data_IF_913267689574
#
_entry.id   IF_913267689574
#
_cell.length_a   1.000
_cell.length_b   1.000
_cell.length_c   1.000
_cell.angle_alpha   90.00
_cell.angle_beta   90.00
_cell.angle_gamma   90.00
#
_symmetry.space_group_name_H-M   'P 1'
#
loop_
_entity.id
_entity.type
_entity.pdbx_description
1 polymer ?
#
# COMPACT_ATOMS: atom_id res chain seq x y z
N UNK A 1 -28.06 -41.17 -27.72
CA UNK A 1 -28.82 -42.81 -27.79
C UNK A 1 -29.02 -42.17 -26.22
N UNK A 2 -30.01 -42.06 -25.41
CA UNK A 2 -30.02 -41.72 -23.97
C UNK A 2 -30.12 -43.53 -23.85
N UNK A 3 -29.17 -44.14 -22.93
CA UNK A 3 -29.86 -45.31 -22.19
C UNK A 3 -29.92 -45.01 -20.86
N UNK A 4 -31.06 -46.21 -20.69
CA UNK A 4 -31.81 -45.88 -19.40
C UNK A 4 -30.84 -46.72 -18.30
N UNK A 5 -31.12 -46.30 -17.00
CA UNK A 5 -30.67 -46.60 -15.86
C UNK A 5 -30.26 -48.27 -15.65
N UNK A 6 -31.50 -49.00 -16.28
CA UNK A 6 -31.80 -50.43 -16.67
C UNK A 6 -30.94 -50.99 -17.69
N UNK A 7 -30.82 -50.56 -18.49
CA UNK A 7 -30.10 -51.01 -19.81
C UNK A 7 -28.52 -50.91 -19.60
N UNK A 8 -27.59 -49.50 -18.51
CA UNK A 8 -26.66 -49.26 -18.45
C UNK A 8 -26.24 -50.82 -17.28
N UNK A 9 -26.90 -51.11 -16.96
CA UNK A 9 -26.96 -52.15 -15.34
C UNK A 9 -26.89 -53.61 -15.88
N UNK A 10 -27.95 -53.95 -17.19
CA UNK A 10 -27.31 -54.88 -17.78
C UNK A 10 -26.30 -55.55 -18.42
N UNK A 11 -26.19 -54.43 -19.53
CA UNK A 11 -25.22 -54.88 -20.34
C UNK A 11 -23.64 -54.14 -20.63
N UNK A 12 -23.47 -53.41 -19.47
CA UNK A 12 -22.40 -52.98 -19.62
C UNK A 12 -21.06 -53.52 -18.47
N UNK A 13 -19.69 -54.01 -18.71
CA UNK A 13 -18.62 -54.17 -17.02
C UNK A 13 -18.81 -53.10 -16.35
N UNK A 14 -18.67 -53.19 -15.27
CA UNK A 14 -18.31 -51.79 -14.45
C UNK A 14 -17.58 -50.37 -14.39
N UNK A 15 -16.53 -51.08 -15.52
CA UNK A 15 -15.61 -49.60 -15.81
C UNK A 15 -16.31 -48.71 -17.29
N UNK A 16 -17.29 -49.54 -17.55
CA UNK A 16 -18.09 -48.83 -18.85
C UNK A 16 -19.58 -47.86 -18.11
N UNK A 17 -19.58 -48.38 -17.32
CA UNK A 17 -20.39 -47.71 -16.53
C UNK A 17 -19.91 -46.01 -15.60
N UNK A 18 -18.46 -46.51 -14.79
CA UNK A 18 -18.42 -45.64 -14.37
C UNK A 18 -17.53 -44.47 -15.28
N UNK A 19 -17.25 -44.77 -16.54
CA UNK A 19 -17.04 -43.52 -17.69
C UNK A 19 -18.52 -43.44 -17.94
N UNK A 20 -19.48 -43.62 -18.41
CA UNK A 20 -20.42 -43.07 -18.80
C UNK A 20 -21.46 -42.44 -17.17
N UNK A 21 -21.26 -42.84 -16.27
CA UNK A 21 -21.64 -42.11 -15.14
C UNK A 21 -20.73 -40.52 -14.86
N UNK A 22 -19.46 -40.34 -15.34
CA UNK A 22 -18.30 -39.51 -15.37
C UNK A 22 -18.81 -38.67 -16.30
N UNK A 23 -18.77 -39.02 -17.79
CA UNK A 23 -19.84 -38.48 -18.93
C UNK A 23 -21.12 -37.55 -19.06
N UNK A 24 -21.48 -38.64 -18.27
CA UNK A 24 -22.77 -37.74 -17.71
C UNK A 24 -22.97 -36.41 -16.30
N UNK A 25 -21.98 -36.54 -15.39
CA UNK A 25 -21.73 -35.58 -14.61
C UNK A 25 -20.40 -34.30 -15.23
N UNK A 26 -19.82 -35.08 -16.29
CA UNK A 26 -19.14 -33.74 -17.20
C UNK A 26 -20.68 -33.56 -17.80
N UNK A 27 -21.38 -33.76 -18.35
CA UNK A 27 -22.72 -32.89 -18.84
C UNK A 27 -23.77 -32.31 -18.34
N UNK A 28 -23.41 -32.19 -16.77
CA UNK A 28 -24.22 -31.53 -16.00
C UNK A 28 -23.76 -29.73 -15.99
N UNK A 29 -24.82 -29.05 -15.66
CA UNK A 29 -24.54 -27.77 -15.96
C UNK A 29 -24.18 -27.76 -14.14
N UNK A 30 -24.04 -28.43 -13.10
CA UNK A 30 -23.26 -28.41 -12.07
C UNK A 30 -22.26 -28.59 -12.01
N UNK A 31 -21.39 -29.34 -13.08
CA UNK A 31 -19.54 -29.92 -13.13
C UNK A 31 -19.72 -28.29 -13.23
N UNK A 32 -20.03 -27.68 -14.83
CA UNK A 32 -19.69 -26.66 -15.29
C UNK A 32 -19.57 -25.48 -14.18
N UNK A 33 -20.64 -25.10 -13.31
CA UNK A 33 -20.71 -24.36 -12.72
C UNK A 33 -19.79 -24.47 -11.12
N UNK A 34 -19.43 -25.59 -11.23
CA UNK A 34 -18.08 -25.44 -10.63
C UNK A 34 -16.85 -25.59 -11.25
N UNK A 35 -16.59 -25.57 -11.98
CA UNK A 35 -15.77 -25.58 -13.10
C UNK A 35 -15.02 -24.05 -12.93
N UNK A 36 -16.15 -22.96 -13.05
CA UNK A 36 -16.60 -22.11 -13.40
C UNK A 36 -15.56 -21.23 -12.26
N UNK A 37 -16.21 -21.85 -10.79
CA UNK A 37 -16.22 -21.29 -9.74
C UNK A 37 -14.92 -21.46 -9.51
N UNK A 38 -14.45 -22.59 -9.63
CA UNK A 38 -13.18 -22.68 -9.64
C UNK A 38 -11.70 -22.10 -10.56
N UNK A 39 -12.19 -21.43 -11.88
CA UNK A 39 -11.36 -20.79 -12.37
C UNK A 39 -11.06 -19.18 -12.04
N UNK A 40 -12.46 -18.74 -11.37
CA UNK A 40 -12.50 -17.27 -11.20
C UNK A 40 -11.76 -17.15 -9.71
N UNK A 41 -12.40 -17.81 -8.87
CA UNK A 41 -11.89 -17.80 -7.54
C UNK A 41 -11.52 -18.81 -7.37
N UNK A 42 -9.99 -17.87 -6.36
CA UNK A 42 -8.89 -18.97 -5.75
C UNK A 42 -9.35 -19.32 -4.45
N UNK A 43 -9.24 -20.42 -4.40
CA UNK A 43 -9.84 -21.05 -3.16
C UNK A 43 -11.65 -21.52 -2.53
N UNK A 44 -12.11 -21.42 -3.89
CA UNK A 44 -13.28 -21.60 -3.53
C UNK A 44 -13.67 -23.23 -4.70
N UNK A 45 -14.47 -24.10 -4.15
CA UNK A 45 -14.66 -25.29 -5.03
C UNK A 45 -15.97 -25.29 -5.82
N UNK A 46 -16.81 -24.95 -5.40
CA UNK A 46 -17.91 -25.16 -5.62
C UNK A 46 -18.87 -23.82 -5.57
N UNK A 47 -20.03 -23.60 -5.59
CA UNK A 47 -20.81 -22.47 -5.22
C UNK A 47 -20.85 -22.56 -3.44
N UNK A 48 -20.80 -22.92 -2.96
CA UNK A 48 -20.87 -23.00 -1.37
C UNK A 48 -19.90 -22.48 -0.87
N UNK A 49 -18.71 -22.92 -1.31
CA UNK A 49 -17.49 -22.36 -0.95
C UNK A 49 -17.53 -21.62 -1.25
N UNK A 50 -17.81 -20.55 -2.54
CA UNK A 50 -17.88 -19.36 -2.66
C UNK A 50 -18.50 -18.22 -2.00
N UNK A 51 -19.67 -18.58 -1.35
CA UNK A 51 -20.42 -18.47 -0.46
C UNK A 51 -19.30 -17.98 0.62
N UNK A 52 -18.89 -19.00 1.49
CA UNK A 52 -18.10 -18.77 2.11
C UNK A 52 -17.03 -17.87 2.54
N UNK A 53 -16.12 -18.10 1.29
CA UNK A 53 -15.13 -17.14 1.02
C UNK A 53 -15.56 -15.63 0.90
N UNK A 54 -17.05 -15.22 0.29
CA UNK A 54 -17.68 -14.12 0.37
C UNK A 54 -18.14 -13.50 1.63
N UNK A 55 -18.71 -14.69 2.27
CA UNK A 55 -19.10 -14.08 4.00
C UNK A 55 -17.92 -13.57 4.88
N UNK A 56 -16.62 -14.83 4.63
CA UNK A 56 -15.85 -14.11 5.03
C UNK A 56 -14.96 -12.62 5.14
N UNK A 57 -14.62 -12.56 3.31
CA UNK A 57 -14.08 -11.29 2.84
C UNK A 57 -15.26 -10.31 3.52
N UNK A 58 -16.20 -10.07 3.43
CA UNK A 58 -17.47 -9.22 3.82
C UNK A 58 -17.06 -8.88 5.13
N UNK A 59 -16.80 -10.13 6.32
CA UNK A 59 -17.02 -9.71 7.59
C UNK A 59 -15.44 -9.16 7.99
N UNK A 60 -14.35 -9.16 7.07
CA UNK A 60 -12.70 -8.56 7.05
C UNK A 60 -13.37 -7.31 6.69
N UNK A 61 -13.60 -6.81 5.49
CA UNK A 61 -14.06 -5.49 5.18
C UNK A 61 -14.70 -5.02 6.00
N UNK A 62 -15.86 -5.54 6.57
CA UNK A 62 -16.76 -4.63 8.13
C UNK A 62 -15.92 -4.34 9.12
N UNK A 63 -15.07 -5.86 9.51
CA UNK A 63 -13.79 -5.30 10.37
C UNK A 63 -12.49 -4.18 10.46
N UNK A 64 -12.65 -3.95 8.78
CA UNK A 64 -11.41 -3.04 8.25
C UNK A 64 -12.50 -1.62 8.41
N UNK A 65 -13.31 -1.55 8.00
CA UNK A 65 -14.55 0.17 8.04
C UNK A 65 -14.99 0.10 9.88
N UNK A 66 -14.84 -0.97 10.73
CA UNK A 66 -14.69 -0.74 12.73
C UNK A 66 -13.55 0.02 12.93
N UNK A 67 -12.64 -0.77 12.31
CA UNK A 67 -11.29 -0.03 12.68
C UNK A 67 -10.70 0.80 12.26
N UNK A 68 -11.05 1.08 11.16
CA UNK A 68 -11.16 2.40 10.71
C UNK A 68 -12.11 3.88 11.01
N UNK A 69 -13.32 3.17 11.53
CA UNK A 69 -14.31 4.13 12.16
C UNK A 69 -13.19 4.16 13.96
N UNK A 70 -13.06 3.29 14.62
CA UNK A 70 -12.32 3.41 15.76
C UNK A 70 -10.93 4.39 15.76
N UNK A 71 -10.00 4.04 14.48
CA UNK A 71 -9.36 4.86 14.13
C UNK A 71 -9.11 6.32 14.26
N UNK A 72 -10.86 6.77 13.86
CA UNK A 72 -11.06 8.13 13.78
C UNK A 72 -11.75 8.77 14.82
N UNK A 73 -12.34 7.96 15.92
CA UNK A 73 -12.48 7.85 16.50
C UNK A 73 -11.96 7.63 18.30
N UNK A 74 -11.47 6.88 18.19
CA UNK A 74 -9.99 7.04 19.71
C UNK A 74 -9.36 8.30 18.74
N UNK A 75 -9.68 9.21 19.83
CA UNK A 75 -8.46 10.47 19.30
C UNK A 75 -7.03 9.69 20.04
N UNK A 76 -6.21 8.77 19.45
CA UNK A 76 -5.09 8.11 19.30
C UNK A 76 -4.20 9.02 18.98
N UNK A 77 -4.03 10.25 20.07
CA UNK A 77 -2.49 10.74 20.05
C UNK A 77 -1.71 11.37 18.96
N UNK A 78 -3.09 12.08 18.09
CA UNK A 78 -2.18 12.55 16.93
C UNK A 78 -2.24 14.52 17.18
N UNK A 79 -2.56 14.81 18.37
CA UNK A 79 -1.61 15.75 19.00
C UNK A 79 0.04 15.88 18.78
N UNK A 80 0.46 14.68 19.16
CA UNK A 80 2.54 14.63 19.14
C UNK A 80 2.65 14.51 18.20
N UNK A 81 2.15 13.83 17.16
CA UNK A 81 2.61 13.97 16.03
C UNK A 81 2.63 14.97 15.13
N UNK A 82 0.99 15.39 15.20
CA UNK A 82 0.99 17.01 14.42
C UNK A 82 1.60 17.78 15.05
N UNK A 83 1.99 17.73 16.71
CA UNK A 83 2.95 19.16 17.06
C UNK A 83 3.93 19.15 16.62
N UNK A 84 4.73 17.43 16.35
CA UNK A 84 5.87 17.61 16.51
C UNK A 84 5.89 17.93 14.39
N UNK A 85 5.14 17.89 13.77
CA UNK A 85 5.67 17.89 12.59
C UNK A 85 4.84 19.77 12.03
N UNK A 86 4.16 20.69 13.10
CA UNK A 86 3.88 21.80 13.06
C UNK A 86 5.16 22.16 13.48
N UNK A 87 5.76 21.98 14.69
CA UNK A 87 6.71 22.51 15.25
C UNK A 87 8.22 22.46 14.14
N UNK A 88 8.50 21.33 13.72
CA UNK A 88 8.89 20.95 12.80
C UNK A 88 8.95 21.89 11.06
N UNK A 89 7.71 22.59 10.80
CA UNK A 89 7.31 23.13 9.79
C UNK A 89 7.78 24.62 10.11
N UNK A 90 7.12 24.69 11.27
CA UNK A 90 7.85 26.14 12.29
C UNK A 90 9.14 26.28 12.29
N UNK A 91 10.31 25.43 12.46
CA UNK A 91 11.32 25.54 12.36
C UNK A 91 12.10 25.79 11.01
N UNK A 92 11.21 24.97 9.81
CA UNK A 92 12.02 24.91 8.73
C UNK A 92 11.75 26.12 8.47
N UNK A 93 10.35 26.35 8.19
CA UNK A 93 10.26 28.28 7.99
C UNK A 93 11.00 29.28 8.64
N UNK A 94 11.53 29.25 9.73
CA UNK A 94 12.24 30.04 10.58
C UNK A 94 13.78 29.83 10.14
N UNK A 95 14.08 29.12 9.57
CA UNK A 95 15.39 28.74 9.19
C UNK A 95 15.36 29.04 7.51
N UNK A 96 14.43 28.77 6.71
CA UNK A 96 14.47 29.79 5.55
C UNK A 96 14.11 30.92 5.54
N UNK A 97 13.64 31.87 6.32
CA UNK A 97 13.49 33.44 6.60
C UNK A 97 15.00 33.47 6.78
N UNK A 98 15.51 32.97 7.80
CA UNK A 98 17.13 33.16 8.51
C UNK A 98 17.81 33.59 7.28
N UNK A 99 18.54 32.17 6.60
CA UNK A 99 18.88 31.88 5.54
C UNK A 99 18.49 33.37 3.97
N UNK A 100 17.39 33.66 3.80
CA UNK A 100 17.01 34.29 3.08
C UNK A 100 17.26 36.12 3.76
N UNK A 101 17.38 36.61 4.75
CA UNK A 101 17.61 37.83 5.68
C UNK A 101 19.42 37.62 5.57
N UNK A 102 19.95 35.95 5.84
CA UNK A 102 21.48 35.98 6.08
C UNK A 102 21.69 36.84 4.03
N UNK A 103 21.34 36.04 3.04
CA UNK A 103 21.73 36.42 1.69
C UNK A 103 21.12 38.25 1.43
N UNK A 104 20.37 38.34 2.08
CA UNK A 104 19.96 40.30 1.65
C UNK A 104 20.43 40.50 2.46
N UNK A 105 21.21 40.44 3.26
CA UNK A 105 22.37 41.59 3.95
C UNK A 105 23.84 41.04 3.82
N UNK A 106 24.06 39.88 3.05
CA UNK A 106 25.41 39.74 2.34
C UNK A 106 25.36 40.38 0.65
N UNK A 107 23.83 40.34 0.39
CA UNK A 107 23.88 40.71 -1.02
C UNK A 107 24.56 39.33 -1.71
N UNK A 108 24.35 37.72 -0.80
CA UNK A 108 24.88 36.75 -1.76
C UNK A 108 23.52 36.16 -2.19
N UNK A 109 23.84 35.31 -2.89
CA UNK A 109 23.13 33.96 -4.08
C UNK A 109 23.40 32.44 -3.19
N UNK A 110 24.60 32.43 -2.77
CA UNK A 110 24.55 30.65 -1.80
C UNK A 110 25.58 31.40 -0.53
N UNK A 111 25.56 29.81 -0.38
CA UNK A 111 26.66 30.15 0.91
C UNK A 111 27.72 30.00 0.75
N UNK A 112 28.33 29.30 0.10
CA UNK A 112 29.73 29.62 -0.57
C UNK A 112 29.91 31.09 -1.00
N UNK A 113 29.30 31.89 -1.70
CA UNK A 113 29.49 33.16 -1.28
C UNK A 113 29.73 33.78 0.10
N UNK A 114 28.65 33.88 0.70
CA UNK A 114 28.54 34.41 2.46
C UNK A 114 29.86 33.90 2.60
N UNK A 115 30.55 32.70 2.78
CA UNK A 115 31.90 32.07 2.75
C UNK A 115 33.04 32.73 2.90
N UNK A 116 33.17 32.90 1.51
CA UNK A 116 33.82 33.59 0.67
C UNK A 116 34.04 35.20 0.91
N UNK A 117 32.81 36.11 1.30
CA UNK A 117 33.04 37.23 2.01
C UNK A 117 33.59 37.24 3.10
N UNK A 118 33.25 36.43 4.24
CA UNK A 118 33.60 36.70 5.34
C UNK A 118 35.03 36.03 5.09
N UNK A 119 35.68 35.31 4.73
CA UNK A 119 36.94 35.01 4.74
C UNK A 119 37.88 36.46 4.18
N UNK A 120 37.76 37.27 2.98
CA UNK A 120 38.22 38.00 2.23
C UNK A 120 37.74 38.93 3.34
N UNK A 121 36.78 39.20 4.39
CA UNK A 121 37.43 40.24 5.48
C UNK A 121 37.76 39.93 6.23
N UNK A 122 37.71 38.96 6.99
CA UNK A 122 39.21 38.10 7.71
C UNK A 122 40.17 38.42 7.29
N UNK A 123 40.70 38.39 5.76
CA UNK A 123 42.33 38.32 5.35
C UNK A 123 42.58 39.98 5.27
N UNK A 124 41.22 40.70 4.70
CA UNK A 124 41.33 42.39 4.95
C UNK A 124 41.63 42.45 6.58
N UNK A 125 41.22 42.29 7.53
CA UNK A 125 41.51 42.61 8.73
C UNK A 125 42.80 42.15 9.24
N UNK A 126 43.47 40.84 8.99
CA UNK A 126 44.24 40.05 9.31
C UNK A 126 45.87 41.16 8.57
N UNK A 127 45.24 41.48 7.51
CA UNK A 127 46.52 42.65 6.77
C UNK A 127 46.72 43.81 7.82
N UNK A 128 45.82 44.45 8.56
CA UNK A 128 45.44 45.46 8.95
C UNK A 128 46.58 45.20 10.04
N UNK A 129 45.66 44.32 11.14
CA UNK A 129 46.66 44.15 12.26
C UNK A 129 48.53 43.76 11.85
N UNK A 130 48.07 43.24 11.31
CA UNK A 130 50.00 42.72 10.44
C UNK A 130 50.73 44.34 10.35
N UNK A 131 49.92 45.24 9.41
CA UNK A 131 50.51 46.77 9.49
C UNK A 131 50.59 47.51 10.56
N UNK A 132 49.91 47.17 11.52
CA UNK A 132 50.36 47.35 13.11
C UNK A 132 51.58 46.95 14.07
N UNK A 133 51.49 45.99 13.64
CA UNK A 133 52.64 45.26 14.42
C UNK A 133 53.86 45.49 13.66
N UNK A 134 54.51 46.44 12.81
CA UNK A 134 55.50 46.44 12.33
C UNK A 134 55.70 48.04 12.38
#
# INVERSE_FOLDING_TARGET
MIFTKREIDEHYPLSERLRLEKAKSQNSVIYWINELVRSQVRGAEDVTSLIEVTKDLVTQVEALYAEKENSISIPVSDQSNSVEVVLLEEQLSDLYAEKEQLFAKTKTNSMEEVIALIQGMEEQLNSMYSEYET
#
